data_IF_833545152522
#
_entry.id   IF_833545152522
#
_cell.length_a   1.000
_cell.length_b   1.000
_cell.length_c   1.000
_cell.angle_alpha   90.00
_cell.angle_beta   90.00
_cell.angle_gamma   90.00
#
_symmetry.space_group_name_H-M   'P 1'
#
loop_
_entity.id
_entity.type
_entity.pdbx_description
1 polymer ?
#
# COMPACT_ATOMS: atom_id res chain seq x y z
N UNK A 1 4.57 20.82 18.78
CA UNK A 1 3.80 20.31 17.85
C UNK A 1 3.52 18.19 17.63
N UNK A 2 2.94 17.52 18.09
CA UNK A 2 2.86 16.00 18.35
C UNK A 2 2.77 15.68 16.74
N UNK A 3 4.08 15.17 16.25
CA UNK A 3 4.08 14.52 15.09
C UNK A 3 2.75 13.46 14.42
N UNK A 4 2.56 14.19 13.36
CA UNK A 4 1.44 13.56 12.20
C UNK A 4 2.03 11.66 12.47
N UNK A 5 1.05 10.79 13.00
CA UNK A 5 1.45 8.93 12.82
C UNK A 5 1.56 9.18 11.03
N UNK A 6 2.66 8.30 11.02
CA UNK A 6 2.75 8.11 9.20
C UNK A 6 1.68 7.12 8.99
N UNK A 7 1.05 7.49 8.18
CA UNK A 7 0.19 5.84 7.76
C UNK A 7 0.92 4.94 7.37
N UNK A 8 0.28 3.41 8.04
CA UNK A 8 0.86 2.46 6.79
C UNK A 8 -0.32 1.75 6.49
N UNK A 9 0.14 0.96 5.05
CA UNK A 9 -0.71 0.47 4.37
C UNK A 9 -0.15 -0.93 4.17
N UNK A 10 -0.63 -1.95 4.73
CA UNK A 10 -0.36 -3.61 4.76
C UNK A 10 -0.76 -3.92 2.67
N UNK A 11 0.09 -4.18 2.16
CA UNK A 11 0.10 -4.35 0.48
C UNK A 11 -0.11 -6.03 0.37
N UNK A 12 -1.27 -6.69 -0.19
CA UNK A 12 -1.31 -7.34 -0.60
C UNK A 12 -1.15 -7.57 -2.06
N UNK A 13 -0.52 -8.40 -2.78
CA UNK A 13 -0.16 -8.29 -3.92
C UNK A 13 -0.96 -9.85 -4.58
N UNK A 14 -2.07 -10.32 -5.56
CA UNK A 14 -2.69 -11.01 -6.16
C UNK A 14 -1.99 -11.36 -7.29
N UNK A 15 -1.08 -12.30 -7.64
CA UNK A 15 -0.54 -12.38 -9.21
C UNK A 15 -1.14 -12.85 -10.14
N UNK A 16 -1.14 -12.20 -11.41
CA UNK A 16 -1.67 -12.83 -12.69
C UNK A 16 -0.17 -14.02 -12.90
N UNK A 17 -0.43 -14.93 -13.22
CA UNK A 17 0.02 -15.94 -13.52
C UNK A 17 0.30 -15.65 -15.16
N UNK A 18 1.57 -15.41 -15.62
CA UNK A 18 1.34 -15.25 -17.38
C UNK A 18 0.58 -14.53 -18.28
N UNK A 19 0.02 -13.81 -17.74
CA UNK A 19 -0.46 -12.93 -18.04
C UNK A 19 -2.04 -12.70 -18.96
N UNK A 20 -2.37 -13.77 -18.73
CA UNK A 20 -3.63 -14.60 -19.69
C UNK A 20 -5.21 -14.03 -18.77
N UNK A 21 -5.97 -14.11 -19.89
CA UNK A 21 -6.87 -13.71 -18.92
C UNK A 21 -7.85 -14.21 -18.02
N UNK A 22 -7.51 -15.57 -18.26
CA UNK A 22 -7.77 -16.31 -17.29
C UNK A 22 -7.22 -16.44 -16.26
N UNK A 23 -6.16 -16.15 -15.91
CA UNK A 23 -5.15 -15.78 -14.88
C UNK A 23 -5.18 -14.60 -14.85
N UNK A 24 -6.01 -13.51 -15.17
CA UNK A 24 -6.03 -12.19 -14.79
C UNK A 24 -7.21 -12.81 -13.92
N UNK A 25 -7.89 -13.50 -14.38
CA UNK A 25 -9.60 -13.40 -13.77
C UNK A 25 -9.80 -13.80 -12.31
N UNK A 26 -8.55 -14.95 -12.25
CA UNK A 26 -8.31 -16.18 -11.13
C UNK A 26 -7.43 -15.04 -10.08
N UNK A 27 -6.54 -13.58 -10.62
CA UNK A 27 -5.89 -12.81 -9.60
C UNK A 27 -7.35 -12.43 -9.36
N UNK A 28 -8.09 -11.71 -9.92
CA UNK A 28 -8.90 -10.96 -9.27
C UNK A 28 -9.96 -11.42 -8.21
N UNK A 29 -10.59 -12.54 -8.64
CA UNK A 29 -11.05 -13.53 -7.92
C UNK A 29 -10.53 -13.46 -6.57
N UNK A 30 -9.58 -14.11 -6.20
CA UNK A 30 -8.88 -14.18 -5.15
C UNK A 30 -9.29 -12.81 -4.31
N UNK A 31 -8.26 -11.42 -4.52
CA UNK A 31 -8.54 -10.29 -4.73
C UNK A 31 -9.71 -10.17 -3.74
N UNK A 32 -10.92 -10.40 -4.77
CA UNK A 32 -12.48 -9.87 -4.33
C UNK A 32 -12.36 -10.89 -3.02
N UNK A 33 -12.09 -12.06 -2.75
CA UNK A 33 -11.88 -13.03 -1.75
C UNK A 33 -11.18 -12.52 -0.47
N UNK A 34 -10.34 -11.72 -0.89
CA UNK A 34 -9.87 -10.86 0.32
C UNK A 34 -10.41 -10.11 0.77
N UNK A 35 -11.15 -10.15 2.40
CA UNK A 35 -11.77 -9.72 3.79
C UNK A 35 -10.93 -9.28 5.09
N UNK A 36 -11.11 -7.71 5.40
CA UNK A 36 -10.37 -7.67 7.07
C UNK A 36 -11.12 -6.88 7.23
N UNK A 37 -11.01 -6.68 8.46
CA UNK A 37 -11.62 -5.41 9.56
C UNK A 37 -10.74 -4.11 9.21
N UNK A 38 -10.28 -4.28 8.85
CA UNK A 38 -9.33 -2.59 8.30
C UNK A 38 -9.52 -2.32 7.39
N UNK A 39 -10.27 -1.11 7.16
CA UNK A 39 -10.21 -0.19 5.85
C UNK A 39 -9.26 -0.67 4.83
N UNK A 40 -9.87 -1.05 3.93
CA UNK A 40 -8.80 -1.51 2.60
C UNK A 40 -9.64 -0.67 1.37
N UNK A 41 -8.71 -0.81 -0.04
CA UNK A 41 -9.06 -0.62 -0.92
C UNK A 41 -7.87 -1.60 -2.31
N UNK A 42 -8.85 -1.81 -3.50
CA UNK A 42 -8.21 -2.56 -4.15
C UNK A 42 -7.88 -1.91 -5.62
N UNK A 43 -7.01 -2.62 -6.20
CA UNK A 43 -6.49 -1.63 -7.69
C UNK A 43 -5.81 -3.11 -9.01
N UNK A 44 -6.40 -3.20 -9.63
CA UNK A 44 -6.24 -3.99 -10.47
C UNK A 44 -5.03 -3.04 -11.77
N UNK A 45 -3.89 -3.60 -11.22
CA UNK A 45 -2.50 -3.01 -12.27
C UNK A 45 -2.78 -3.05 -13.55
N UNK A 46 -2.68 -2.13 -14.14
CA UNK A 46 -2.85 -1.70 -15.73
C UNK A 46 -1.07 -1.54 -15.96
N UNK A 47 -0.50 -1.02 -17.26
CA UNK A 47 0.35 -0.86 -17.79
C UNK A 47 1.23 0.21 -17.36
N UNK A 48 0.13 1.01 -17.01
CA UNK A 48 0.67 2.13 -16.51
C UNK A 48 1.06 2.56 -15.41
N UNK A 49 0.60 1.99 -14.60
CA UNK A 49 0.73 1.62 -12.92
C UNK A 49 1.94 0.57 -12.88
N UNK A 50 2.56 -0.22 -13.69
CA UNK A 50 2.90 -1.18 -13.64
C UNK A 50 4.51 -1.13 -14.08
N UNK A 51 4.68 -0.05 -14.80
CA UNK A 51 5.69 -0.05 -15.97
C UNK A 51 6.15 1.58 -16.18
N UNK A 52 5.09 2.52 -16.01
CA UNK A 52 4.60 3.39 -16.36
C UNK A 52 5.29 4.55 -15.52
N UNK A 53 5.28 6.21 -16.43
CA UNK A 53 5.49 7.13 -15.16
C UNK A 53 4.25 7.27 -14.26
N UNK A 54 3.07 6.91 -14.48
CA UNK A 54 2.08 7.17 -13.70
C UNK A 54 2.08 6.82 -12.20
N UNK A 55 1.57 7.78 -11.79
CA UNK A 55 1.36 7.68 -10.15
C UNK A 55 0.08 6.61 -10.24
N UNK A 56 -0.09 5.86 -8.79
CA UNK A 56 -1.38 5.22 -8.52
C UNK A 56 -2.45 6.17 -7.57
N UNK A 57 -3.55 5.75 -9.27
CA UNK A 57 -4.62 6.93 -7.88
C UNK A 57 -5.57 5.60 -6.80
N UNK A 58 -5.52 6.56 -6.05
CA UNK A 58 -6.70 5.72 -4.59
C UNK A 58 -8.21 6.44 -4.97
N UNK A 59 -8.72 5.53 -4.70
CA UNK A 59 -10.02 5.62 -5.15
C UNK A 59 -10.77 6.43 -4.38
N UNK A 60 -11.63 7.57 -4.92
CA UNK A 60 -11.83 8.81 -4.19
C UNK A 60 -12.92 8.53 -2.80
N UNK A 61 -13.60 7.84 -3.11
CA UNK A 61 -14.73 7.15 -1.60
C UNK A 61 -13.62 7.13 -0.45
N UNK A 62 -12.58 6.05 -0.92
CA UNK A 62 -11.86 5.92 0.43
C UNK A 62 -11.01 6.79 0.63
N UNK A 63 -10.43 7.89 -0.13
CA UNK A 63 -9.61 8.78 0.16
C UNK A 63 -10.24 9.79 0.88
N UNK A 64 -11.52 9.92 0.56
CA UNK A 64 -12.83 10.97 1.42
C UNK A 64 -12.71 10.53 2.79
N UNK A 65 -13.05 9.07 3.28
CA UNK A 65 -13.31 8.62 4.24
C UNK A 65 -12.45 8.18 5.09
N UNK A 66 -11.14 8.11 4.81
CA UNK A 66 -9.52 7.59 5.60
C UNK A 66 -8.54 8.52 5.12
N UNK A 67 -8.78 9.48 4.69
CA UNK A 67 -7.47 10.37 4.07
C UNK A 67 -8.06 12.15 4.65
N UNK A 68 -9.01 12.30 4.20
CA UNK A 68 -9.92 13.69 4.43
C UNK A 68 -8.74 14.90 5.63
N UNK A 69 -8.56 13.53 6.62
CA UNK A 69 -8.34 14.90 8.05
C UNK A 69 -6.67 14.43 8.28
N UNK A 70 -5.96 13.53 6.78
CA UNK A 70 -4.98 13.50 7.10
C UNK A 70 -4.18 14.50 5.74
N UNK A 71 -2.99 15.17 6.41
CA UNK A 71 -2.15 15.78 5.44
C UNK A 71 -1.89 15.00 4.40
N UNK A 72 -1.18 15.43 3.02
CA UNK A 72 -0.49 14.63 2.28
C UNK A 72 1.30 14.70 2.40
N UNK A 73 1.49 13.41 2.39
CA UNK A 73 2.83 13.27 2.68
C UNK A 73 3.44 11.76 2.86
N UNK A 74 4.30 11.71 4.01
CA UNK A 74 4.78 10.63 3.67
C UNK A 74 3.85 9.44 4.45
N UNK A 75 3.47 8.09 3.89
CA UNK A 75 3.12 7.09 3.75
C UNK A 75 3.93 5.04 3.66
N UNK A 76 3.47 4.39 4.12
CA UNK A 76 4.57 3.27 4.27
C UNK A 76 3.55 2.33 3.81
N UNK A 77 3.86 1.62 2.34
CA UNK A 77 4.09 0.49 1.75
C UNK A 77 4.61 -0.88 2.38
N UNK A 78 3.65 -1.40 3.06
CA UNK A 78 4.52 -3.23 3.89
C UNK A 78 4.26 -4.38 2.76
N UNK A 79 4.97 -4.66 2.64
CA UNK A 79 4.28 -6.45 1.98
C UNK A 79 4.42 -7.48 2.83
N UNK A 80 3.57 -8.46 2.59
CA UNK A 80 4.09 -10.06 3.19
C UNK A 80 5.49 -10.27 3.91
N UNK A 81 6.34 -9.95 3.66
CA UNK A 81 7.41 -10.62 3.76
C UNK A 81 8.38 -8.88 4.52
N UNK A 82 7.94 -8.57 5.36
CA UNK A 82 8.38 -7.52 5.93
C UNK A 82 8.97 -6.17 5.42
N UNK A 83 9.17 -6.39 3.94
CA UNK A 83 9.78 -4.95 3.53
C UNK A 83 8.45 -3.89 2.95
N UNK A 84 9.57 -3.03 3.34
CA UNK A 84 8.49 -1.15 3.34
C UNK A 84 9.31 -0.58 2.26
N UNK A 85 8.49 0.29 1.81
CA UNK A 85 8.50 1.34 1.02
C UNK A 85 7.90 2.78 1.26
N UNK A 86 8.75 4.06 1.73
CA UNK A 86 8.59 4.86 1.76
C UNK A 86 7.78 5.67 0.54
N UNK A 87 6.75 6.04 0.70
CA UNK A 87 5.88 6.62 -0.66
C UNK A 87 5.21 8.05 -0.08
N UNK A 88 4.84 8.69 -1.15
CA UNK A 88 4.18 10.03 -0.76
C UNK A 88 2.29 10.31 -1.56
N UNK A 89 2.01 10.23 -0.99
CA UNK A 89 0.67 10.69 -1.31
C UNK A 89 0.60 11.76 -1.37
N UNK A 90 -0.50 12.44 -2.40
CA UNK A 90 -0.51 14.03 -3.02
C UNK A 90 -2.12 13.96 -3.47
N UNK A 91 -2.79 14.95 -2.82
CA UNK A 91 -4.22 15.07 -3.45
C UNK A 91 -4.05 16.48 -3.86
N UNK A 92 -4.58 16.27 -5.27
CA UNK A 92 -5.11 17.38 -6.14
C UNK A 92 -6.67 18.08 -6.31
N UNK A 93 -7.07 19.66 -6.43
CA UNK A 93 -8.57 19.59 -6.37
C UNK A 93 -8.48 19.92 -8.04
N UNK A 94 -9.32 19.51 -8.65
CA UNK A 94 -9.99 19.29 -9.80
C UNK A 94 -11.56 19.48 -10.18
N UNK A 95 -11.73 20.99 -9.89
CA UNK A 95 -12.91 21.74 -9.31
C UNK A 95 -13.81 21.05 -8.50
N UNK A 96 -14.77 20.40 -8.72
CA UNK A 96 -15.61 20.04 -7.54
C UNK A 96 -14.43 18.53 -7.49
N UNK A 97 -13.82 17.73 -7.57
CA UNK A 97 -13.44 16.76 -7.19
C UNK A 97 -12.04 16.56 -6.89
N UNK A 98 -11.80 16.15 -5.96
CA UNK A 98 -10.04 15.55 -5.37
C UNK A 98 -9.44 14.47 -5.76
N UNK A 99 -8.61 14.63 -6.25
CA UNK A 99 -7.98 13.33 -7.05
C UNK A 99 -6.82 12.83 -6.11
N UNK A 100 -6.46 12.11 -5.40
CA UNK A 100 -5.51 11.47 -4.53
C UNK A 100 -5.01 10.23 -4.99
N UNK A 101 -3.57 10.47 -4.65
CA UNK A 101 -2.58 9.52 -5.67
C UNK A 101 -1.27 9.04 -4.89
N UNK A 102 -0.89 8.14 -4.65
CA UNK A 102 0.53 7.64 -4.60
C UNK A 102 1.31 7.92 -6.05
N UNK A 103 2.31 9.24 -5.23
CA UNK A 103 3.34 9.77 -6.15
C UNK A 103 4.51 8.88 -5.93
N UNK A 104 5.88 9.68 -5.05
CA UNK A 104 7.36 9.06 -5.35
C UNK A 104 7.16 8.11 -4.39
N UNK A 105 7.93 7.33 -4.70
CA UNK A 105 8.08 6.39 -4.12
C UNK A 105 7.61 4.95 -4.96
N UNK A 106 6.19 5.40 -5.56
CA UNK A 106 5.36 4.12 -6.15
C UNK A 106 5.88 3.66 -6.72
N UNK A 107 6.60 4.05 -7.83
CA UNK A 107 7.61 3.33 -9.08
C UNK A 107 8.29 2.03 -8.62
N UNK A 108 9.32 2.81 -7.30
CA UNK A 108 10.29 1.46 -6.65
C UNK A 108 9.49 0.99 -6.09
N UNK A 109 8.42 0.82 -5.54
CA UNK A 109 7.69 -0.36 -4.89
C UNK A 109 6.58 -1.01 -5.91
N UNK A 110 6.60 -0.93 -7.08
CA UNK A 110 6.12 -0.98 -8.28
C UNK A 110 7.31 -2.00 -9.29
N UNK A 111 8.16 -1.34 -8.86
CA UNK A 111 9.62 -2.54 -10.03
C UNK A 111 10.11 -3.46 -8.98
N UNK A 112 10.29 -3.04 -7.64
CA UNK A 112 11.05 -3.59 -6.52
C UNK A 112 10.30 -4.94 -6.30
N UNK A 113 8.63 -4.70 -6.25
CA UNK A 113 7.92 -6.01 -6.01
C UNK A 113 7.84 -6.26 -7.54
N UNK A 114 8.18 -6.42 -8.79
CA UNK A 114 7.79 -6.60 -10.26
C UNK A 114 6.58 -6.95 -10.37
N UNK A 115 5.61 -5.67 -10.03
CA UNK A 115 3.87 -5.65 -10.60
C UNK A 115 3.74 -5.77 -12.21
N UNK A 116 3.06 -7.05 -12.56
CA UNK A 116 2.80 -6.83 -13.62
C UNK A 116 1.42 -6.40 -14.25
N UNK A 117 1.08 -6.09 -15.40
CA UNK A 117 -0.29 -5.85 -15.79
C UNK A 117 -1.46 -7.09 -15.29
N UNK A 118 -2.42 -6.94 -14.76
CA UNK A 118 -3.16 -7.81 -14.70
C UNK A 118 -2.97 -8.56 -13.15
N UNK A 119 -1.95 -8.16 -12.38
CA UNK A 119 -1.90 -7.92 -11.11
C UNK A 119 -2.95 -7.49 -10.33
N UNK A 120 -3.28 -7.65 -8.73
CA UNK A 120 -4.30 -6.71 -8.36
C UNK A 120 -3.38 -6.91 -7.07
N UNK A 121 -3.55 -5.69 -6.83
CA UNK A 121 -3.19 -5.31 -5.04
C UNK A 121 -4.31 -4.73 -4.52
N UNK A 122 -4.43 -5.10 -3.15
CA UNK A 122 -4.99 -4.70 -1.90
C UNK A 122 -4.32 -3.99 -1.37
N UNK A 123 -4.34 -2.34 -1.09
CA UNK A 123 -3.73 -1.72 0.08
C UNK A 123 -4.94 -1.91 1.10
N UNK A 124 -4.32 -2.11 2.40
CA UNK A 124 -5.32 -2.15 3.39
C UNK A 124 -4.50 -0.95 4.64
N UNK A 125 -5.14 -0.03 4.97
CA UNK A 125 -4.97 1.03 6.24
C UNK A 125 -4.53 0.30 7.78
N UNK A 126 -3.71 0.46 8.07
CA UNK A 126 -3.14 -0.17 9.52
C UNK A 126 -3.73 0.63 10.47
N UNK A 127 -4.14 0.67 11.01
CA UNK A 127 -4.72 1.55 12.51
C UNK A 127 -4.34 1.37 13.61
N UNK A 128 -3.33 2.73 13.95
CA UNK A 128 -2.60 2.58 15.42
C UNK A 128 -1.23 2.30 14.94
N UNK A 129 -0.69 1.95 14.33
CA UNK A 129 0.84 1.83 14.18
C UNK A 129 1.29 3.33 14.45
N UNK A 130 1.86 3.91 15.20
CA UNK A 130 3.02 4.94 15.18
C UNK A 130 4.48 4.66 14.68
N UNK A 131 4.44 4.47 13.82
CA UNK A 131 5.72 3.96 13.19
C UNK A 131 6.81 4.78 13.44
N UNK A 132 7.07 5.09 14.84
CA UNK A 132 8.16 5.72 15.30
C UNK A 132 9.76 5.34 14.38
N UNK A 133 10.20 6.01 13.34
CA UNK A 133 11.27 6.15 13.03
C UNK A 133 12.47 6.11 13.98
N UNK A 134 13.08 5.00 13.97
CA UNK A 134 13.72 4.44 14.38
C UNK A 134 14.66 3.99 13.10
N UNK A 135 15.12 4.86 12.37
CA UNK A 135 16.11 4.55 11.46
C UNK A 135 17.22 5.98 11.57
N UNK A 136 17.92 6.58 12.62
CA UNK A 136 19.00 7.41 12.16
C UNK A 136 20.50 6.56 12.97
N UNK A 137 21.62 6.56 12.29
CA UNK A 137 22.57 6.27 12.87
C UNK A 137 22.91 4.69 12.74
N UNK A 138 24.30 4.49 11.76
CA UNK A 138 25.49 3.21 11.92
C UNK A 138 25.54 2.15 12.47
N UNK A 139 25.40 1.27 10.82
CA UNK A 139 26.35 0.18 11.01
C UNK A 139 26.38 -0.45 11.74
N UNK A 140 25.92 -2.01 11.52
CA UNK A 140 26.48 -3.38 11.17
C UNK A 140 25.11 -4.42 11.11
N UNK A 141 25.83 -5.45 10.03
CA UNK A 141 24.76 -6.53 9.35
C UNK A 141 24.35 -7.88 10.81
N UNK A 142 22.68 -7.69 10.29
CA UNK A 142 22.05 -8.76 11.41
C UNK A 142 20.60 -8.28 11.56
N UNK A 143 20.01 -8.82 11.39
CA UNK A 143 19.28 -10.62 10.67
C UNK A 143 18.01 -10.51 10.99
N UNK A 144 17.21 -11.67 10.31
CA UNK A 144 16.00 -11.40 10.07
C UNK A 144 15.17 -11.53 11.43
N UNK A 145 13.72 -10.84 11.52
CA UNK A 145 12.94 -11.30 12.47
C UNK A 145 11.71 -10.79 11.77
N UNK A 146 11.32 -12.37 11.81
CA UNK A 146 9.70 -12.64 12.00
C UNK A 146 8.37 -11.99 12.40
N UNK A 147 7.51 -10.96 11.83
CA UNK A 147 6.69 -10.67 12.66
C UNK A 147 5.78 -12.05 13.19
N UNK A 148 5.83 -12.05 15.01
CA UNK A 148 5.70 -13.05 15.48
C UNK A 148 4.03 -12.91 14.93
N UNK A 149 3.27 -14.11 15.40
CA UNK A 149 2.05 -14.38 15.71
C UNK A 149 1.54 -14.19 17.20
N UNK A 150 2.05 -13.48 18.02
CA UNK A 150 1.80 -13.23 18.99
C UNK A 150 1.55 -11.69 19.71
N UNK A 151 1.19 -11.27 18.83
CA UNK A 151 0.52 -10.10 19.36
C UNK A 151 -0.86 -9.76 19.18
N UNK A 152 -1.68 -10.90 19.32
CA UNK A 152 -3.11 -10.74 18.94
C UNK A 152 -4.01 -10.80 20.03
N UNK A 153 -3.17 -11.33 21.80
CA UNK A 153 -4.01 -11.78 23.09
C UNK A 153 -3.61 -10.61 24.06
N UNK A 154 -3.55 -9.31 23.71
CA UNK A 154 -4.14 -8.20 24.15
C UNK A 154 -5.10 -7.48 24.87
N UNK A 155 -5.95 -8.17 23.84
CA UNK A 155 -7.68 -8.19 24.00
C UNK A 155 -8.70 -8.85 24.03
N UNK A 156 -8.38 -9.77 25.10
CA UNK A 156 -9.38 -10.41 26.07
C UNK A 156 -9.18 -10.39 27.61
#
# INVERSE_FOLDING_TARGET
MPKSPIMCFQSHIFRSKKGTATEKARALERAIAFNSQNPFFMVSMGTLYAYGRSNLNIPCKFAEKYLSDQKPGNVILLVSGGKTWHVQYISRDFGSRRKTELSIGWRAFARDNKLEEGDVCVFELMKGIGVTNSHQSLGKRSECTSISKQQILKYI
#
